data_IF_866200400406
#
_entry.id   IF_866200400406
#
_cell.length_a   1.000
_cell.length_b   1.000
_cell.length_c   1.000
_cell.angle_alpha   90.00
_cell.angle_beta   90.00
_cell.angle_gamma   90.00
#
_symmetry.space_group_name_H-M   'P 1'
#
loop_
_entity.id
_entity.type
_entity.pdbx_description
1 polymer ?
#
# COMPACT_ATOMS: atom_id res chain seq x y z
N UNK A 1 33.03 -15.80 42.83
CA UNK A 1 33.20 -15.19 42.07
C UNK A 1 31.61 -15.86 40.93
N UNK A 2 31.08 -15.33 41.52
CA UNK A 2 29.59 -15.63 40.65
C UNK A 2 29.53 -14.74 39.42
N UNK A 3 29.74 -15.43 38.31
CA UNK A 3 28.78 -14.99 36.83
C UNK A 3 27.79 -14.68 37.27
N UNK A 4 27.25 -13.69 37.28
CA UNK A 4 25.74 -12.82 37.63
C UNK A 4 25.30 -13.59 35.64
N UNK A 5 24.61 -14.24 35.55
CA UNK A 5 23.85 -14.67 34.77
C UNK A 5 22.60 -13.60 34.18
N UNK A 6 23.14 -12.47 33.32
CA UNK A 6 22.36 -11.90 33.29
C UNK A 6 21.09 -12.12 32.37
N UNK A 7 20.22 -12.57 32.86
CA UNK A 7 18.72 -12.92 32.45
C UNK A 7 18.50 -12.15 30.97
N UNK A 8 17.76 -12.99 30.09
CA UNK A 8 17.57 -12.27 28.50
C UNK A 8 16.59 -11.56 28.93
N UNK A 9 16.69 -10.32 28.45
CA UNK A 9 15.92 -9.10 28.30
C UNK A 9 14.59 -9.97 27.38
N UNK A 10 13.03 -10.07 28.03
CA UNK A 10 12.52 -9.89 27.40
C UNK A 10 12.36 -9.54 25.78
N UNK A 11 12.54 -10.39 24.72
CA UNK A 11 11.88 -9.43 23.46
C UNK A 11 10.57 -8.90 23.46
N UNK A 12 10.52 -7.63 23.50
CA UNK A 12 9.16 -6.31 23.49
C UNK A 12 8.19 -7.65 22.74
N UNK A 13 7.15 -8.15 23.06
CA UNK A 13 6.98 -9.55 22.19
C UNK A 13 5.75 -8.56 21.65
N UNK A 14 5.02 -7.49 21.70
CA UNK A 14 3.52 -6.93 21.01
C UNK A 14 3.56 -6.24 19.40
N UNK A 15 4.93 -6.11 19.15
CA UNK A 15 4.68 -5.40 17.72
C UNK A 15 4.84 -6.16 16.71
N UNK A 16 5.20 -7.46 16.80
CA UNK A 16 5.47 -8.43 15.85
C UNK A 16 4.14 -8.89 15.49
N UNK A 17 3.39 -9.14 16.26
CA UNK A 17 1.99 -9.64 16.51
C UNK A 17 1.06 -9.12 16.09
N UNK A 18 0.88 -8.04 15.90
CA UNK A 18 -0.21 -6.94 15.29
C UNK A 18 0.01 -6.27 13.84
N UNK A 19 1.74 -6.50 13.52
CA UNK A 19 2.38 -5.50 12.49
C UNK A 19 1.91 -6.66 11.30
N UNK A 20 1.64 -8.23 11.33
CA UNK A 20 1.53 -9.10 10.17
C UNK A 20 0.36 -8.75 9.53
N UNK A 21 -1.00 -8.92 10.48
CA UNK A 21 -2.08 -8.66 10.06
C UNK A 21 -2.88 -7.62 9.12
N UNK A 22 -1.97 -5.93 10.03
CA UNK A 22 -1.99 -5.11 9.71
C UNK A 22 -1.35 -4.70 8.08
N UNK A 23 -0.32 -5.27 7.53
CA UNK A 23 0.50 -5.22 6.38
C UNK A 23 -0.15 -6.45 5.50
N UNK A 24 -0.70 -7.39 6.15
CA UNK A 24 -2.24 -7.72 5.11
C UNK A 24 -3.11 -7.16 4.37
N UNK A 25 -3.84 -6.81 5.44
CA UNK A 25 -4.76 -5.65 5.09
C UNK A 25 -4.17 -4.55 3.91
N UNK A 26 -2.94 -3.61 4.18
CA UNK A 26 -2.66 -3.13 3.31
C UNK A 26 -2.33 -3.59 1.88
N UNK A 27 -1.82 -4.92 1.36
CA UNK A 27 -1.56 -5.15 0.40
C UNK A 27 -2.86 -6.08 0.13
N UNK A 28 -4.00 -6.20 0.97
CA UNK A 28 -5.36 -6.76 0.14
C UNK A 28 -5.67 -5.11 -0.59
N UNK A 29 -5.95 -4.39 0.31
CA UNK A 29 -6.16 -2.90 0.04
C UNK A 29 -5.40 -2.30 -1.97
N UNK A 30 -3.63 -2.57 -1.33
CA UNK A 30 -3.27 -2.36 -2.89
C UNK A 30 -3.32 -3.33 -3.92
N UNK A 31 -3.73 -4.74 -3.64
CA UNK A 31 -4.12 -5.73 -4.42
C UNK A 31 -5.93 -5.26 -5.37
N UNK A 32 -6.67 -4.75 -4.27
CA UNK A 32 -8.14 -4.06 -4.65
C UNK A 32 -7.70 -2.61 -5.77
N UNK A 33 -7.26 -1.94 -5.24
CA UNK A 33 -7.13 -0.46 -5.84
C UNK A 33 -5.93 -0.99 -7.44
N UNK A 34 -5.20 -1.90 -7.18
CA UNK A 34 -4.44 -2.24 -8.75
C UNK A 34 -5.39 -2.75 -9.94
N UNK A 35 -6.33 -3.66 -9.23
CA UNK A 35 -7.24 -4.21 -10.01
C UNK A 35 -8.57 -3.62 -10.42
N UNK A 36 -9.08 -2.86 -9.44
CA UNK A 36 -10.45 -2.01 -9.84
C UNK A 36 -9.36 -0.90 -10.97
N UNK A 37 -8.41 -0.76 -10.53
CA UNK A 37 -7.61 0.77 -11.70
C UNK A 37 -7.89 0.06 -13.14
N UNK A 38 -7.56 -1.22 -13.26
CA UNK A 38 -7.66 -1.79 -14.87
C UNK A 38 -8.83 -2.18 -14.80
N UNK A 39 -9.47 -2.80 -14.31
CA UNK A 39 -11.06 -3.81 -14.97
C UNK A 39 -11.91 -2.58 -14.60
N UNK A 40 -11.76 -1.72 -14.12
CA UNK A 40 -13.27 -0.63 -13.96
C UNK A 40 -12.76 0.32 -14.68
N UNK A 41 -12.01 0.59 -15.74
CA UNK A 41 -11.22 1.74 -16.07
C UNK A 41 -11.52 1.14 -17.54
N UNK A 42 -11.31 -0.14 -17.89
CA UNK A 42 -11.62 -0.39 -19.18
C UNK A 42 -13.29 -0.13 -19.44
N UNK A 43 -14.30 0.27 -18.31
CA UNK A 43 -15.43 0.56 -18.38
C UNK A 43 -15.53 1.63 -18.38
N UNK A 44 -14.43 2.63 -17.22
CA UNK A 44 -14.84 3.73 -17.36
C UNK A 44 -14.26 4.89 -18.66
N UNK A 45 -13.23 4.66 -19.34
CA UNK A 45 -12.77 5.58 -20.17
C UNK A 45 -13.26 5.16 -21.82
N UNK A 46 -14.04 4.59 -21.90
CA UNK A 46 -14.58 4.47 -22.81
C UNK A 46 -16.57 4.60 -23.05
N UNK A 47 -17.14 4.64 -21.37
CA UNK A 47 -17.92 5.61 -20.75
C UNK A 47 -17.86 6.70 -20.85
N UNK A 48 -16.43 7.32 -20.04
CA UNK A 48 -16.50 8.94 -19.73
C UNK A 48 -15.84 9.93 -20.84
N UNK A 49 -15.08 9.11 -21.46
CA UNK A 49 -13.91 9.43 -22.10
C UNK A 49 -13.98 9.58 -23.64
N UNK A 50 -14.75 8.53 -23.69
CA UNK A 50 -14.88 7.52 -25.35
C UNK A 50 -13.40 6.84 -26.13
N UNK A 51 -12.58 6.67 -25.00
CA UNK A 51 -11.67 5.93 -25.13
C UNK A 51 -11.86 4.79 -26.08
N UNK A 52 -10.63 4.61 -27.38
CA UNK A 52 -11.21 3.47 -28.32
C UNK A 52 -9.72 2.16 -27.31
N UNK A 53 -9.68 0.92 -28.53
CA UNK A 53 -8.78 0.00 -27.61
C UNK A 53 -7.57 0.35 -27.95
N UNK A 54 -7.45 1.19 -28.98
CA UNK A 54 -6.09 1.38 -28.81
C UNK A 54 -5.49 2.47 -28.09
N UNK A 55 -6.33 3.43 -27.53
CA UNK A 55 -6.03 4.00 -26.57
C UNK A 55 -5.82 3.89 -24.81
N UNK A 56 -7.15 2.40 -24.79
CA UNK A 56 -7.00 1.94 -23.07
C UNK A 56 -5.80 0.97 -23.00
N UNK A 57 -5.31 0.33 -24.55
CA UNK A 57 -4.25 -0.86 -24.28
C UNK A 57 -2.87 0.24 -24.44
N UNK A 58 -3.04 1.19 -24.79
CA UNK A 58 -1.91 2.41 -25.00
C UNK A 58 -1.82 2.30 -23.17
N UNK A 59 -2.72 3.24 -22.16
CA UNK A 59 -2.43 3.75 -20.78
C UNK A 59 -2.47 2.67 -20.16
N UNK A 60 -2.85 1.26 -20.12
CA UNK A 60 -2.39 -0.05 -19.76
C UNK A 60 -1.34 -0.30 -20.02
N UNK A 61 -0.71 -0.10 -20.80
CA UNK A 61 1.05 -0.47 -21.09
C UNK A 61 1.64 0.49 -20.50
N UNK A 62 1.36 2.16 -20.24
CA UNK A 62 2.43 2.72 -20.44
C UNK A 62 2.34 2.64 -18.99
N UNK A 63 0.89 2.59 -18.11
CA UNK A 63 0.72 2.24 -16.51
C UNK A 63 1.60 1.00 -16.24
N UNK A 64 1.83 -0.20 -16.65
CA UNK A 64 2.39 -1.30 -16.60
C UNK A 64 4.16 -0.99 -16.56
N UNK A 65 4.68 -0.24 -17.54
CA UNK A 65 5.76 0.38 -17.48
C UNK A 65 6.17 1.20 -16.51
N UNK A 66 5.23 2.55 -16.32
CA UNK A 66 5.59 3.20 -15.08
C UNK A 66 5.89 3.04 -13.89
N UNK A 67 4.76 1.20 -13.18
CA UNK A 67 4.93 0.86 -12.17
C UNK A 67 6.42 0.12 -12.16
N UNK A 68 6.94 -0.21 -13.22
CA UNK A 68 7.87 -1.41 -12.86
C UNK A 68 9.31 -0.17 -12.97
N UNK A 69 9.14 1.22 -13.75
CA UNK A 69 10.60 2.29 -13.70
C UNK A 69 10.74 2.51 -12.74
N UNK A 70 9.09 2.74 -11.65
CA UNK A 70 9.34 3.36 -9.94
C UNK A 70 9.80 2.54 -9.61
N UNK A 71 9.52 1.10 -9.43
CA UNK A 71 9.87 0.22 -8.54
C UNK A 71 11.75 -0.05 -8.71
N UNK A 72 11.87 0.26 -9.93
CA UNK A 72 13.86 -0.02 -10.31
C UNK A 72 14.08 0.88 -9.63
N UNK A 73 13.68 2.03 -10.07
CA UNK A 73 14.75 3.59 -10.12
C UNK A 73 14.35 4.47 -8.96
N UNK A 74 12.81 4.27 -8.85
CA UNK A 74 12.34 5.22 -7.70
C UNK A 74 12.10 4.81 -6.38
N UNK A 75 11.71 4.02 -6.30
CA UNK A 75 11.99 3.50 -5.00
C UNK A 75 13.09 2.93 -4.16
N UNK A 76 14.21 2.61 -4.33
CA UNK A 76 15.55 2.64 -3.98
C UNK A 76 15.67 4.13 -3.33
N UNK A 77 15.82 5.28 -4.32
CA UNK A 77 15.89 6.69 -3.71
C UNK A 77 15.29 6.99 -2.39
N UNK A 78 13.59 6.79 -2.60
CA UNK A 78 12.38 6.94 -2.09
C UNK A 78 13.00 6.45 -0.22
N UNK A 79 13.30 4.97 -0.66
CA UNK A 79 13.66 4.48 1.02
C UNK A 79 14.73 4.79 1.56
N UNK A 80 15.88 5.20 0.93
CA UNK A 80 17.20 6.01 1.12
C UNK A 80 16.61 7.27 1.89
N UNK A 81 15.94 8.11 1.10
CA UNK A 81 15.52 9.57 1.62
C UNK A 81 14.17 9.58 2.87
N UNK A 82 13.33 8.53 2.75
CA UNK A 82 12.03 8.73 3.75
C UNK A 82 12.19 7.56 4.47
N UNK A 83 12.46 6.12 4.39
CA UNK A 83 12.80 5.19 5.06
C UNK A 83 11.41 4.17 4.23
N UNK A 84 11.36 3.02 4.71
CA UNK A 84 10.48 2.36 4.79
C UNK A 84 8.57 2.25 4.67
N UNK A 85 8.25 2.55 5.72
CA UNK A 85 6.91 3.27 6.20
C UNK A 85 6.19 4.73 5.51
N UNK A 86 7.20 5.59 5.55
CA UNK A 86 6.94 6.58 4.49
C UNK A 86 6.83 6.44 2.84
N UNK A 87 7.41 5.82 2.45
CA UNK A 87 7.79 5.34 1.39
C UNK A 87 6.18 4.79 0.81
N UNK A 88 5.96 3.69 1.81
CA UNK A 88 4.31 3.02 1.77
C UNK A 88 3.28 4.05 1.98
N UNK A 89 3.19 4.71 2.55
CA UNK A 89 2.11 5.69 2.97
C UNK A 89 2.22 6.90 2.03
N UNK A 90 3.00 7.42 1.64
CA UNK A 90 3.49 8.17 0.20
C UNK A 90 2.69 7.50 -1.04
N UNK A 91 3.03 6.28 -1.04
CA UNK A 91 2.37 5.57 -2.19
C UNK A 91 1.63 5.31 -2.42
N UNK A 92 0.41 4.95 -1.03
CA UNK A 92 -0.47 4.34 -0.63
C UNK A 92 -1.90 5.88 -1.03
N UNK A 93 -1.00 7.19 -0.14
CA UNK A 93 -1.38 8.31 -0.73
C UNK A 93 -1.90 8.86 -2.41
N UNK A 94 -0.29 8.54 -2.82
CA UNK A 94 -0.07 8.86 -4.42
C UNK A 94 -1.82 7.71 -5.17
N UNK A 95 -1.78 7.13 -4.85
CA UNK A 95 -2.54 5.72 -5.19
C UNK A 95 -4.23 6.14 -4.91
N UNK A 96 -4.37 7.01 -3.91
CA UNK A 96 -5.69 7.17 -2.91
C UNK A 96 -6.34 8.90 -4.27
N UNK A 97 -4.74 9.61 -4.15
CA UNK A 97 -4.76 10.82 -4.80
C UNK A 97 -5.64 10.54 -6.51
N UNK A 98 -4.54 9.63 -6.96
CA UNK A 98 -4.48 9.58 -8.83
C UNK A 98 -5.30 9.06 -8.78
N UNK A 99 -6.34 7.93 -8.11
CA UNK A 99 -7.32 6.99 -8.57
C UNK A 99 -8.57 7.76 -8.17
N UNK A 100 -8.24 8.53 -7.26
CA UNK A 100 -9.19 9.40 -6.74
C UNK A 100 -10.08 10.82 -7.74
N UNK A 101 -8.97 11.52 -7.90
CA UNK A 101 -8.64 12.29 -9.20
C UNK A 101 -9.15 11.98 -10.38
N UNK A 102 -8.79 10.74 -10.75
CA UNK A 102 -8.76 10.78 -12.29
C UNK A 102 -10.11 10.04 -12.61
N UNK A 103 -11.12 9.96 -11.75
CA UNK A 103 -12.77 9.65 -11.61
C UNK A 103 -13.27 11.20 -11.78
N UNK A 104 -12.67 11.89 -11.51
CA UNK A 104 -13.80 13.64 -11.69
C UNK A 104 -12.82 14.20 -12.82
N UNK A 105 -11.38 13.94 -13.16
CA UNK A 105 -11.29 14.83 -14.47
C UNK A 105 -11.32 14.18 -15.28
N UNK A 106 -12.12 14.47 -16.28
CA UNK A 106 -12.59 14.37 -18.09
C UNK A 106 -12.22 14.83 -19.34
N UNK A 107 -11.32 16.23 -19.07
CA UNK A 107 -10.55 16.64 -19.70
C UNK A 107 -9.79 17.90 -18.67
N UNK A 108 -8.47 17.97 -19.35
CA UNK A 108 -7.84 17.47 -20.43
C UNK A 108 -7.02 16.23 -20.50
N UNK A 109 -7.22 15.73 -21.76
CA UNK A 109 -6.43 14.09 -21.59
C UNK A 109 -5.08 14.09 -20.64
N UNK A 110 -3.97 14.84 -21.23
CA UNK A 110 -2.90 14.67 -20.93
C UNK A 110 -2.89 14.41 -19.23
N UNK A 111 -3.74 15.29 -18.55
CA UNK A 111 -3.83 15.45 -17.18
C UNK A 111 -4.77 14.24 -16.99
N UNK A 112 -5.57 13.53 -17.01
CA UNK A 112 -5.92 12.42 -17.02
C UNK A 112 -4.69 11.49 -16.98
N UNK A 113 -4.43 11.08 -18.04
CA UNK A 113 -3.18 10.38 -18.19
C UNK A 113 -2.01 10.41 -16.82
N UNK A 114 -1.99 11.53 -16.98
CA UNK A 114 -1.02 11.75 -15.72
C UNK A 114 -1.22 10.98 -14.08
N UNK A 115 -2.76 11.73 -13.75
CA UNK A 115 -3.07 10.99 -12.54
C UNK A 115 -3.46 9.73 -12.55
N UNK A 116 -3.53 8.72 -13.96
CA UNK A 116 -3.77 7.50 -13.51
C UNK A 116 -2.18 7.28 -13.50
N UNK A 117 -1.11 7.52 -14.74
CA UNK A 117 0.36 6.97 -14.34
C UNK A 117 0.38 7.75 -12.33
N UNK A 118 -0.13 8.27 -11.59
CA UNK A 118 0.32 8.83 -10.40
C UNK A 118 -0.01 7.75 -9.55
N UNK A 119 -1.16 7.15 -9.84
CA UNK A 119 -1.77 5.73 -9.42
C UNK A 119 -1.15 4.79 -9.35
N UNK A 120 -0.37 4.22 -10.81
CA UNK A 120 0.38 3.37 -11.44
C UNK A 120 1.88 3.28 -10.39
N UNK A 121 2.45 4.05 -10.55
CA UNK A 121 3.59 4.72 -9.62
C UNK A 121 3.43 4.66 -8.08
N UNK A 122 2.06 5.40 -7.58
CA UNK A 122 2.04 4.84 -5.89
C UNK A 122 2.30 3.38 -6.02
N UNK A 123 0.87 2.85 -6.81
CA UNK A 123 1.14 0.98 -6.37
C UNK A 123 2.24 0.85 -6.80
N UNK A 124 3.05 0.95 -7.48
CA UNK A 124 4.46 0.56 -7.47
C UNK A 124 5.23 1.20 -6.11
N UNK A 125 5.37 1.81 -5.66
CA UNK A 125 5.78 2.14 -4.63
C UNK A 125 5.80 1.35 -3.53
N UNK A 126 4.23 2.09 -3.20
CA UNK A 126 3.44 0.60 -2.12
C UNK A 126 3.56 -0.26 -1.84
N UNK A 127 3.04 -1.36 -2.80
CA UNK A 127 3.38 -2.50 -2.99
C UNK A 127 5.24 -3.37 -2.57
N UNK A 128 5.80 -2.17 -3.43
CA UNK A 128 7.24 -2.90 -3.05
C UNK A 128 7.74 -2.45 -1.49
N UNK A 129 7.00 -1.37 -1.07
CA UNK A 129 7.23 -1.08 0.57
C UNK A 129 6.28 -2.10 1.32
N UNK A 130 5.44 -2.44 0.94
CA UNK A 130 4.81 -3.59 1.80
C UNK A 130 5.67 -4.83 1.87
N UNK A 131 5.85 -5.19 0.69
CA UNK A 131 6.55 -6.31 0.86
C UNK A 131 7.94 -6.22 1.47
N UNK A 132 9.08 -5.48 1.39
CA UNK A 132 10.02 -5.09 2.49
C UNK A 132 9.55 -4.98 4.16
N UNK A 133 8.65 -4.14 4.09
CA UNK A 133 8.16 -4.21 5.14
C UNK A 133 7.60 -5.67 6.43
N UNK A 134 7.26 -6.39 5.71
CA UNK A 134 6.59 -7.93 5.90
C UNK A 134 8.06 -8.66 5.60
N UNK A 135 9.16 -8.80 5.18
CA UNK A 135 10.52 -8.83 5.30
C UNK A 135 10.82 -8.79 6.79
N UNK A 136 11.26 -7.70 6.94
CA UNK A 136 12.04 -7.30 7.97
C UNK A 136 11.03 -7.23 9.09
N UNK A 137 9.65 -7.56 9.59
CA UNK A 137 8.82 -7.95 10.43
C UNK A 137 8.89 -9.08 11.07
N UNK A 138 9.38 -10.21 10.25
CA UNK A 138 9.00 -11.45 9.86
C UNK A 138 10.37 -11.91 10.62
N UNK A 139 10.34 -13.32 11.57
CA UNK A 139 11.07 -13.73 12.74
C UNK A 139 11.76 -15.04 11.63
N UNK A 140 13.15 -14.69 10.98
CA UNK A 140 13.56 -15.81 10.68
C UNK A 140 13.09 -15.90 9.06
N UNK A 141 14.23 -16.61 8.32
CA UNK A 141 13.63 -17.03 6.98
C UNK A 141 12.20 -17.71 6.72
N UNK A 142 12.00 -18.90 7.36
CA UNK A 142 10.75 -19.62 7.32
C UNK A 142 9.80 -18.99 7.71
N UNK A 143 9.19 -17.76 8.57
CA UNK A 143 8.37 -16.71 9.09
C UNK A 143 8.25 -15.78 7.96
N UNK A 144 9.73 -15.37 7.14
CA UNK A 144 9.27 -14.10 5.82
C UNK A 144 8.95 -14.57 4.90
N UNK A 145 8.99 -16.19 4.19
CA UNK A 145 8.81 -17.44 3.48
C UNK A 145 7.16 -17.21 3.51
N UNK A 146 6.47 -17.67 4.56
CA UNK A 146 5.36 -18.09 4.91
C UNK A 146 4.23 -16.67 4.42
N UNK A 147 5.11 -15.66 5.29
CA UNK A 147 4.58 -14.31 5.24
C UNK A 147 4.41 -13.44 3.79
N UNK A 148 5.39 -13.76 3.37
CA UNK A 148 5.50 -13.27 1.77
C UNK A 148 4.49 -13.75 0.84
N UNK A 149 4.21 -15.74 1.32
CA UNK A 149 3.18 -16.09 0.60
C UNK A 149 1.71 -15.80 0.63
N UNK A 150 1.64 -15.55 1.81
CA UNK A 150 0.03 -14.88 2.16
C UNK A 150 0.10 -13.62 2.10
N UNK A 151 0.36 -12.15 1.92
CA UNK A 151 0.85 -11.26 1.40
C UNK A 151 -0.14 -11.41 -0.28
N UNK A 152 0.75 -12.52 -0.97
CA UNK A 152 0.50 -12.73 -2.16
C UNK A 152 -0.73 -13.35 -2.45
N UNK A 153 -0.80 -14.27 -1.51
CA UNK A 153 -2.62 -14.99 -1.57
C UNK A 153 -3.63 -14.26 -1.40
N UNK A 154 -3.30 -12.90 -0.34
CA UNK A 154 -4.16 -11.81 -0.17
C UNK A 154 -4.62 -10.98 -1.27
N UNK A 155 -3.57 -10.62 -2.09
CA UNK A 155 -3.88 -10.00 -3.45
C UNK A 155 -4.51 -10.89 -4.38
N UNK A 156 -4.42 -11.91 -4.23
CA UNK A 156 -4.74 -12.73 -5.65
C UNK A 156 -6.27 -12.89 -5.31
N UNK A 157 -6.10 -13.18 -3.86
CA UNK A 157 -7.91 -13.03 -3.59
C UNK A 157 -8.69 -11.99 -3.91
N UNK A 158 -8.06 -10.70 -3.17
CA UNK A 158 -8.63 -9.39 -3.72
C UNK A 158 -8.80 -9.19 -5.26
N UNK A 159 -7.92 -9.73 -6.10
CA UNK A 159 -8.02 -9.39 -7.64
C UNK A 159 -9.32 -10.23 -8.07
N UNK A 160 -9.33 -11.44 -7.50
CA UNK A 160 -11.14 -12.23 -7.92
C UNK A 160 -12.15 -11.22 -7.37
N UNK A 161 -12.09 -10.69 -6.36
CA UNK A 161 -13.38 -10.10 -6.15
C UNK A 161 -13.82 -8.84 -6.57
N UNK A 162 -12.46 -7.97 -6.53
CA UNK A 162 -12.48 -6.68 -6.86
C UNK A 162 -13.10 -6.57 -8.37
N UNK A 163 -13.45 -6.96 -9.36
CA UNK A 163 -14.30 -7.16 -10.36
C UNK A 163 -15.66 -7.11 -10.22
N UNK A 164 -16.18 -7.93 -8.93
CA UNK A 164 -17.62 -8.40 -9.06
C UNK A 164 -18.10 -6.87 -8.25
N UNK A 165 -17.46 -6.86 -7.65
CA UNK A 165 -17.67 -5.56 -6.77
C UNK A 165 -17.58 -4.50 -7.46
N UNK A 166 -16.37 -3.72 -7.65
CA UNK A 166 -16.47 -2.81 -8.46
C UNK A 166 -17.22 -2.93 -9.96
N UNK A 167 -17.77 -3.83 -10.68
CA UNK A 167 -18.70 -3.33 -11.65
C UNK A 167 -19.87 -3.08 -10.99
N UNK A 168 -20.91 -3.75 -9.86
CA UNK A 168 -21.41 -3.39 -9.24
C UNK A 168 -21.90 -1.55 -9.01
N UNK A 169 -20.61 -1.49 -7.98
CA UNK A 169 -20.79 -0.28 -8.27
C UNK A 169 -20.43 0.96 -9.02
N UNK A 170 -19.40 0.28 -10.06
CA UNK A 170 -19.74 1.09 -11.27
C UNK A 170 -21.27 1.33 -11.76
N UNK A 171 -21.77 0.16 -11.99
CA UNK A 171 -23.07 -0.08 -12.70
C UNK A 171 -24.11 1.04 -11.53
N UNK A 172 -24.19 0.86 -10.81
CA UNK A 172 -25.27 2.21 -9.71
C UNK A 172 -24.82 3.25 -9.56
N UNK A 173 -23.24 3.69 -10.08
CA UNK A 173 -23.07 5.04 -9.86
C UNK A 173 -23.22 5.07 -11.63
N UNK A 174 -23.06 4.98 -12.28
CA UNK A 174 -23.66 4.89 -13.95
C UNK A 174 -25.20 5.49 -13.97
N UNK A 175 -26.20 5.32 -12.69
CA UNK A 175 -27.46 6.05 -12.63
C UNK A 175 -27.64 7.56 -12.23
N UNK A 176 -25.97 8.37 -11.62
CA UNK A 176 -26.10 9.31 -10.64
C UNK A 176 -25.69 10.17 -12.04
N UNK A 177 -25.44 11.92 -11.73
CA UNK A 177 -25.37 13.01 -12.35
C UNK A 177 -24.12 13.22 -12.45
N UNK A 178 -23.86 13.52 -13.62
CA UNK A 178 -22.54 13.84 -14.09
C UNK A 178 -22.01 15.18 -12.94
N UNK A 179 -20.86 15.51 -12.64
CA UNK A 179 -19.49 14.65 -12.71
C UNK A 179 -19.43 13.50 -12.42
N UNK A 180 -20.49 13.08 -11.26
CA UNK A 180 -19.79 11.28 -10.18
C UNK A 180 -20.67 10.13 -11.12
N UNK A 181 -20.97 10.38 -12.36
CA UNK A 181 -21.71 9.04 -13.01
C UNK A 181 -20.70 8.31 -12.96
N UNK A 182 -20.31 6.79 -12.62
CA UNK A 182 -19.29 5.92 -12.84
C UNK A 182 -18.33 6.11 -11.95
N UNK A 183 -18.05 7.04 -11.50
CA UNK A 183 -17.01 7.52 -10.26
C UNK A 183 -16.75 7.01 -8.54
N UNK A 184 -18.25 5.86 -8.30
CA UNK A 184 -18.25 5.56 -6.70
C UNK A 184 -17.40 5.14 -6.72
N UNK A 185 -17.13 3.50 -7.31
CA UNK A 185 -15.69 2.54 -7.12
C UNK A 185 -14.64 3.23 -6.75
N UNK A 186 -14.32 4.52 -7.52
CA UNK A 186 -13.11 5.07 -7.26
C UNK A 186 -12.52 5.83 -6.14
N UNK A 187 -13.82 6.71 -5.60
CA UNK A 187 -13.94 7.55 -4.45
C UNK A 187 -13.89 6.44 -3.00
N UNK A 188 -14.49 4.84 -3.17
CA UNK A 188 -14.50 4.31 -2.47
C UNK A 188 -12.93 3.92 -2.15
N UNK A 189 -12.09 3.19 -3.17
CA UNK A 189 -11.09 3.48 -3.27
C UNK A 189 -10.12 4.09 -2.62
N UNK A 190 -10.36 5.30 -2.99
CA UNK A 190 -9.72 6.23 -2.15
C UNK A 190 -9.80 6.66 -1.13
N UNK A 191 -10.87 6.35 -0.77
CA UNK A 191 -11.01 6.42 0.60
C UNK A 191 -10.56 5.42 1.39
N UNK A 192 -10.51 4.20 0.97
CA UNK A 192 -9.70 2.68 1.86
C UNK A 192 -8.51 2.81 1.74
N UNK A 193 -7.83 3.33 0.77
CA UNK A 193 -6.75 3.39 0.46
C UNK A 193 -5.84 4.71 1.56
N UNK A 194 -6.45 5.63 1.57
CA UNK A 194 -5.99 6.79 2.78
C UNK A 194 -6.11 6.62 4.05
N UNK A 195 -7.39 5.44 3.87
CA UNK A 195 -7.40 5.10 5.81
C UNK A 195 -5.98 3.89 6.13
N UNK A 196 -6.01 3.05 5.28
CA UNK A 196 -4.92 2.15 4.86
C UNK A 196 -3.61 2.79 5.12
N UNK A 197 -3.55 4.34 4.61
CA UNK A 197 -2.25 4.74 4.38
C UNK A 197 -1.32 5.22 5.99
N UNK A 198 -2.56 5.17 6.59
CA UNK A 198 -1.74 5.19 8.30
C UNK A 198 -1.41 4.31 8.84
N UNK A 199 -1.64 2.98 8.35
CA UNK A 199 -1.18 1.71 8.89
C UNK A 199 0.40 1.93 9.04
N UNK A 200 1.13 1.90 8.02
CA UNK A 200 3.14 2.01 7.94
C UNK A 200 3.42 2.98 9.34
N UNK A 201 2.07 4.09 9.37
CA UNK A 201 2.51 5.02 10.25
C UNK A 201 2.54 4.42 11.53
N UNK A 202 1.43 4.06 11.48
CA UNK A 202 0.92 3.19 13.29
C UNK A 202 2.35 2.37 13.22
N UNK A 203 2.57 1.50 12.74
CA UNK A 203 3.58 0.53 12.63
C UNK A 203 5.11 1.12 12.81
N UNK A 204 5.66 2.19 12.74
CA UNK A 204 6.32 3.20 12.58
C UNK A 204 6.11 3.87 14.22
N UNK A 205 5.46 4.32 14.78
CA UNK A 205 4.90 4.69 15.74
C UNK A 205 5.50 3.49 16.93
N UNK A 206 5.02 2.63 16.52
CA UNK A 206 4.94 1.29 17.75
C UNK A 206 6.08 0.75 17.76
N UNK A 207 6.94 1.12 16.31
CA UNK A 207 8.36 0.48 16.44
C UNK A 207 9.41 1.26 17.29
N UNK A 208 9.22 2.60 17.13
CA UNK A 208 9.84 3.39 17.82
C UNK A 208 9.28 3.56 19.58
N UNK A 209 7.95 3.42 19.58
CA UNK A 209 7.76 2.90 21.05
C UNK A 209 8.72 1.99 21.69
N UNK A 210 8.58 1.03 21.19
CA UNK A 210 9.21 -0.58 21.57
C UNK A 210 10.86 -0.30 21.77
N UNK A 211 11.38 0.57 20.71
CA UNK A 211 12.84 0.93 20.97
C UNK A 211 13.20 1.71 22.41
N UNK A 212 12.33 3.03 22.35
CA UNK A 212 12.19 3.85 23.39
C UNK A 212 12.70 2.78 24.71
N UNK A 213 11.18 2.09 24.94
CA UNK A 213 10.90 1.11 26.07
C UNK A 213 12.10 0.21 26.31
N UNK A 214 12.94 0.10 25.10
CA UNK A 214 13.93 -1.01 25.69
C UNK A 214 15.27 -0.50 26.01
N UNK A 215 15.58 0.55 24.96
CA UNK A 215 16.65 1.58 25.83
C UNK A 215 16.43 2.21 27.10
N UNK A 216 15.31 2.20 27.73
CA UNK A 216 15.21 2.72 29.08
C UNK A 216 15.37 1.71 29.88
N UNK A 217 14.92 0.22 29.81
CA UNK A 217 14.95 -0.82 30.93
C UNK A 217 16.48 -1.14 30.40
N UNK A 218 17.08 -1.16 29.27
CA UNK A 218 18.88 -1.13 29.20
C UNK A 218 19.43 -0.21 30.33
N UNK A 219 18.98 1.03 30.33
CA UNK A 219 19.83 2.46 31.02
C UNK A 219 19.29 1.53 32.82
N UNK A 220 18.37 0.92 33.00
CA UNK A 220 17.75 1.00 34.16
C UNK A 220 18.36 -0.11 34.93
N UNK A 221 18.85 -0.92 33.54
CA UNK A 221 19.91 -1.97 34.45
C UNK A 221 20.94 -1.95 34.62
N UNK A 222 21.79 -0.67 33.55
CA UNK A 222 22.92 -0.40 34.15
C UNK A 222 23.35 -0.11 35.26
N UNK A 223 22.32 0.82 35.59
CA UNK A 223 22.49 1.67 36.45
C UNK A 223 22.32 0.97 37.91
N UNK A 224 21.37 0.19 37.96
CA UNK A 224 21.30 -1.47 39.06
C UNK A 224 22.14 -2.07 39.39
N UNK A 225 23.03 -2.49 37.93
CA UNK A 225 24.18 -2.90 38.35
C UNK A 225 25.65 -2.36 38.86
N UNK A 226 25.67 -1.13 38.12
CA UNK A 226 26.64 -0.18 39.02
C UNK A 226 26.67 0.38 40.77
N UNK A 227 25.16 -0.38 41.46
CA UNK A 227 25.16 0.28 43.15
C UNK A 227 25.75 -1.12 43.30
#
# INVERSE_FOLDING_TARGET
GDGGSVSPVPPVVGVGAVAQPLLRLLAVMLGWSLTLSVSTYGLFAPFALGYGQSQLSATFSAGAACTILVQIALFPRLVAALGEHLAATCGAVAVAVGLGSCSLVHAPLPLHTGLYLLNRAGSGVADTATATLVARSSRGKEQRSRNLGLIQSSRAAARIVTPLVSGELFRRSCAAPKPWSGTLPYHLCAACMLAAASIPLLLRRSEREAEEATEAQLREGTAAAAR
#
